data_IF_348608269554
#
_entry.id   IF_348608269554
#
_cell.length_a   1.000
_cell.length_b   1.000
_cell.length_c   1.000
_cell.angle_alpha   90.00
_cell.angle_beta   90.00
_cell.angle_gamma   90.00
#
_symmetry.space_group_name_H-M   'P 1'
#
loop_
_entity.id
_entity.type
_entity.pdbx_description
1 polymer ?
#
# COMPACT_ATOMS: atom_id res chain seq x y z
N UNK A 1 25.77 27.41 84.17
CA UNK A 1 26.01 27.45 82.84
C UNK A 1 24.51 26.56 82.54
N UNK A 2 24.37 27.51 80.83
CA UNK A 2 22.75 27.23 80.22
C UNK A 2 22.97 27.00 78.87
N UNK A 3 21.93 25.50 79.05
CA UNK A 3 22.78 24.65 77.63
C UNK A 3 21.45 25.38 76.89
N UNK A 4 21.78 25.98 75.67
CA UNK A 4 20.98 26.09 74.50
C UNK A 4 20.91 24.60 73.58
N UNK A 5 18.85 24.19 73.78
CA UNK A 5 18.99 23.67 72.66
C UNK A 5 18.54 23.92 71.28
N UNK A 6 18.96 23.59 70.11
CA UNK A 6 19.01 23.81 68.55
C UNK A 6 17.73 23.17 68.36
N UNK A 7 16.46 23.20 67.45
CA UNK A 7 15.72 22.37 67.14
C UNK A 7 16.58 21.75 66.17
N UNK A 8 16.71 21.00 65.45
CA UNK A 8 16.44 20.16 63.94
C UNK A 8 15.28 20.28 63.29
N UNK A 9 15.24 20.71 62.56
CA UNK A 9 14.74 20.93 61.34
C UNK A 9 14.61 19.65 60.34
N UNK A 10 13.89 18.72 60.57
CA UNK A 10 14.10 17.64 59.34
C UNK A 10 13.34 17.95 58.04
N UNK A 11 13.74 18.13 57.16
CA UNK A 11 13.61 18.01 56.12
C UNK A 11 12.71 16.96 55.09
N UNK A 12 11.60 17.36 55.18
CA UNK A 12 11.11 16.04 54.53
C UNK A 12 11.02 15.79 53.07
N UNK A 13 11.98 15.34 52.12
CA UNK A 13 12.34 15.08 51.10
C UNK A 13 11.49 14.40 50.58
N UNK A 14 9.69 15.25 49.67
CA UNK A 14 8.65 14.25 48.68
C UNK A 14 9.59 13.58 47.49
N UNK A 15 9.72 12.34 47.81
CA UNK A 15 10.34 11.54 46.54
C UNK A 15 8.77 11.75 45.64
N UNK A 16 8.54 12.67 44.99
CA UNK A 16 7.68 12.03 43.49
C UNK A 16 8.01 10.76 42.67
N UNK A 17 7.25 9.55 43.15
CA UNK A 17 7.18 8.47 42.27
C UNK A 17 6.45 8.59 41.27
N UNK A 18 7.45 9.08 40.06
CA UNK A 18 7.17 9.47 38.47
C UNK A 18 7.05 7.50 38.38
N UNK A 19 5.40 7.18 38.11
CA UNK A 19 4.91 5.90 37.48
C UNK A 19 5.55 6.14 36.58
N UNK A 20 6.53 5.25 36.22
CA UNK A 20 6.86 4.88 34.61
C UNK A 20 5.65 4.05 34.01
N UNK A 21 4.85 4.84 33.23
CA UNK A 21 4.12 4.16 32.25
C UNK A 21 4.61 2.92 31.41
N UNK A 22 4.22 2.33 31.69
CA UNK A 22 5.50 0.93 30.70
C UNK A 22 5.00 1.34 29.56
N UNK A 23 5.99 0.91 28.57
CA UNK A 23 6.16 1.16 27.13
C UNK A 23 5.18 0.10 26.43
N UNK A 24 4.38 0.97 25.91
CA UNK A 24 3.84 -0.17 24.99
C UNK A 24 4.66 -0.62 23.46
N UNK A 25 4.75 -1.78 23.25
CA UNK A 25 5.69 -1.98 21.73
C UNK A 25 4.74 -2.78 20.91
N UNK A 26 4.96 -2.12 19.22
CA UNK A 26 4.26 -2.84 18.68
C UNK A 26 5.28 -3.29 17.35
N UNK A 27 4.81 -4.53 16.43
CA UNK A 27 5.61 -4.99 15.35
C UNK A 27 4.95 -4.42 14.27
N UNK A 28 5.35 -3.94 13.47
CA UNK A 28 4.20 -3.84 11.89
C UNK A 28 5.82 -4.21 10.86
N UNK A 29 5.36 -5.40 10.63
CA UNK A 29 6.17 -6.32 9.19
C UNK A 29 4.80 -5.11 7.68
N UNK A 30 5.95 -4.99 7.05
CA UNK A 30 5.83 -4.36 6.00
C UNK A 30 6.27 -5.65 4.63
N UNK A 31 5.59 -5.83 3.87
CA UNK A 31 6.74 -7.06 2.49
C UNK A 31 7.07 -6.00 1.29
N UNK A 32 7.56 -4.77 1.69
CA UNK A 32 8.09 -4.10 1.07
C UNK A 32 9.75 -3.75 1.34
N UNK A 33 10.61 -3.10 0.60
CA UNK A 33 11.76 -2.45 0.80
C UNK A 33 11.83 -1.46 1.51
N UNK A 34 13.21 -1.17 2.19
CA UNK A 34 12.95 0.53 2.63
C UNK A 34 12.92 1.34 1.65
N UNK A 35 13.67 0.98 0.66
CA UNK A 35 13.68 2.25 -0.30
C UNK A 35 12.26 2.31 -1.66
N UNK A 36 11.57 1.44 -1.07
CA UNK A 36 10.07 1.95 -1.75
C UNK A 36 9.16 3.24 -0.85
N UNK A 37 8.54 4.11 -1.71
CA UNK A 37 7.84 5.37 -1.33
C UNK A 37 6.98 5.27 0.06
N UNK A 38 6.34 4.11 -0.60
CA UNK A 38 4.99 3.87 0.89
C UNK A 38 5.79 3.46 2.17
N UNK A 39 6.89 2.31 2.14
CA UNK A 39 7.90 1.86 3.01
C UNK A 39 8.43 3.44 4.04
N UNK A 40 8.74 4.18 3.22
CA UNK A 40 9.26 5.25 3.52
C UNK A 40 8.27 5.93 4.78
N UNK A 41 7.06 6.23 4.01
CA UNK A 41 5.72 6.54 4.62
C UNK A 41 5.78 6.31 6.04
N UNK A 42 5.74 4.95 6.04
CA UNK A 42 5.40 4.15 6.95
C UNK A 42 6.19 3.80 8.11
N UNK A 43 7.76 4.26 7.78
CA UNK A 43 8.95 4.01 8.92
C UNK A 43 8.12 5.88 9.64
N UNK A 44 8.01 6.70 8.48
CA UNK A 44 7.79 7.65 8.68
C UNK A 44 6.64 8.08 9.87
N UNK A 45 5.94 7.37 9.82
CA UNK A 45 4.61 6.96 10.60
C UNK A 45 4.73 6.59 12.21
N UNK A 46 6.15 5.30 11.87
CA UNK A 46 6.19 4.91 13.29
C UNK A 46 7.00 5.92 14.27
N UNK A 47 7.82 6.50 13.57
CA UNK A 47 8.51 7.72 13.85
C UNK A 47 7.51 8.76 14.71
N UNK A 48 6.78 9.30 13.87
CA UNK A 48 5.99 10.24 14.21
C UNK A 48 4.92 9.67 15.24
N UNK A 49 4.49 8.06 15.76
CA UNK A 49 3.97 7.97 16.99
C UNK A 49 5.02 7.95 18.05
N UNK A 50 5.49 7.69 17.88
CA UNK A 50 6.83 7.50 18.92
C UNK A 50 7.21 9.01 19.52
N UNK A 51 6.83 10.07 18.83
CA UNK A 51 7.49 11.07 19.16
C UNK A 51 6.07 11.86 19.66
N UNK A 52 4.87 11.61 19.24
CA UNK A 52 3.87 11.91 19.57
C UNK A 52 3.42 11.89 20.89
N UNK A 53 4.05 10.42 21.38
CA UNK A 53 3.74 9.59 22.72
C UNK A 53 4.69 9.79 23.39
N UNK A 54 5.68 10.53 23.60
CA UNK A 54 6.90 10.53 24.12
C UNK A 54 7.51 9.14 24.69
N UNK A 55 7.32 8.49 23.37
CA UNK A 55 7.97 7.37 23.59
C UNK A 55 7.27 5.92 24.34
N UNK A 56 5.69 6.37 24.85
CA UNK A 56 4.66 5.22 25.57
C UNK A 56 4.58 4.15 24.22
N UNK A 57 4.29 4.65 22.85
CA UNK A 57 4.52 3.70 21.87
C UNK A 57 5.28 3.80 20.95
N UNK A 58 6.12 2.67 21.09
CA UNK A 58 7.10 2.06 19.97
C UNK A 58 6.39 1.17 18.61
N UNK A 59 6.66 1.68 17.86
CA UNK A 59 6.30 0.58 16.88
C UNK A 59 7.80 0.09 15.73
N UNK A 60 7.68 -1.41 16.06
CA UNK A 60 9.17 -1.83 15.22
C UNK A 60 8.84 -1.91 13.96
N UNK A 61 9.80 -1.58 12.90
CA UNK A 61 9.34 -1.77 11.66
C UNK A 61 10.07 -3.06 11.05
N UNK A 62 9.53 -4.23 9.99
CA UNK A 62 10.00 -4.87 9.87
C UNK A 62 9.81 -4.73 8.32
N UNK A 63 10.44 -4.63 7.64
CA UNK A 63 10.66 -4.32 5.85
C UNK A 63 11.19 -5.65 5.27
N UNK A 64 10.58 -5.89 4.34
CA UNK A 64 11.28 -6.46 3.16
C UNK A 64 10.24 -7.98 3.30
N UNK A 65 9.53 -8.20 3.85
CA UNK A 65 9.19 -9.70 4.80
C UNK A 65 10.12 -9.77 5.45
N UNK A 66 10.91 -9.65 6.47
CA UNK A 66 12.11 -10.21 7.16
C UNK A 66 11.31 -10.66 8.44
N UNK A 67 10.20 -10.29 8.96
CA UNK A 67 9.56 -11.40 9.85
C UNK A 67 8.24 -11.73 9.84
N UNK A 68 7.68 -11.43 8.51
CA UNK A 68 6.04 -12.06 8.27
C UNK A 68 6.32 -12.03 6.39
N UNK A 69 5.73 -13.70 5.96
CA UNK A 69 5.77 -13.30 4.50
C UNK A 69 4.51 -12.40 4.05
N UNK A 70 4.13 -11.70 2.96
CA UNK A 70 3.23 -10.97 2.53
C UNK A 70 2.04 -11.67 2.45
N UNK A 71 1.74 -13.01 2.71
CA UNK A 71 0.38 -13.50 2.13
C UNK A 71 0.13 -13.96 3.79
N UNK A 72 0.65 -13.77 4.55
CA UNK A 72 0.86 -14.25 6.53
C UNK A 72 0.31 -13.11 7.17
N UNK A 73 1.14 -11.95 6.40
CA UNK A 73 0.70 -10.15 7.69
C UNK A 73 -0.46 -9.84 7.73
N UNK A 74 -1.73 -9.90 6.54
CA UNK A 74 -3.45 -9.75 7.43
C UNK A 74 -3.65 -10.70 8.61
N UNK A 75 -3.19 -12.01 8.70
CA UNK A 75 -3.41 -12.86 9.24
C UNK A 75 -2.72 -13.32 10.82
N UNK A 76 -1.66 -12.65 10.29
CA UNK A 76 -0.77 -12.27 11.65
C UNK A 76 -1.41 -11.67 12.54
N UNK A 77 -1.54 -10.04 12.29
CA UNK A 77 -2.55 -9.01 13.00
C UNK A 77 -3.67 -9.33 12.97
N UNK A 78 -4.83 -9.69 12.39
CA UNK A 78 -6.12 -10.43 13.07
C UNK A 78 -5.52 -11.20 14.05
N UNK A 79 -5.02 -12.25 14.36
CA UNK A 79 -4.74 -13.42 15.16
C UNK A 79 -3.80 -12.52 16.71
N UNK A 80 -3.14 -11.67 16.56
CA UNK A 80 -2.69 -10.68 17.49
C UNK A 80 -1.21 -10.88 17.90
N UNK A 81 -0.71 -11.67 16.78
CA UNK A 81 1.04 -12.30 16.30
C UNK A 81 1.93 -10.85 16.56
N UNK A 82 1.81 -10.01 15.87
CA UNK A 82 1.92 -8.80 15.67
C UNK A 82 0.54 -7.52 15.44
N UNK A 83 1.24 -6.45 15.87
CA UNK A 83 -0.02 -5.54 16.46
C UNK A 83 -0.74 -4.98 15.33
N UNK A 84 0.02 -4.43 14.16
CA UNK A 84 -0.03 -3.47 13.15
C UNK A 84 0.41 -4.06 11.96
N UNK A 85 0.33 -3.87 10.44
CA UNK A 85 0.83 -4.17 9.16
C UNK A 85 0.07 -3.37 8.03
N UNK A 86 1.05 -3.33 7.29
CA UNK A 86 0.00 -2.95 5.75
C UNK A 86 0.26 -4.13 4.81
N UNK A 87 -0.46 -4.35 3.59
CA UNK A 87 -0.57 -5.04 2.65
C UNK A 87 -1.35 -3.86 1.27
N UNK A 88 -1.41 -4.73 0.04
CA UNK A 88 -1.71 -4.32 -1.14
C UNK A 88 -3.22 -4.21 -1.18
N UNK A 89 -4.06 -3.52 -1.03
CA UNK A 89 -5.83 -3.82 -0.41
C UNK A 89 -6.30 -4.81 -1.55
N UNK A 90 -5.71 -4.71 -2.69
CA UNK A 90 -6.39 -5.90 -3.57
C UNK A 90 -6.38 -6.99 -3.77
N UNK A 91 -5.17 -7.41 -2.67
CA UNK A 91 -4.76 -8.92 -2.41
C UNK A 91 -5.66 -9.34 -1.41
N UNK A 92 -6.67 -8.43 -1.08
CA UNK A 92 -8.11 -9.50 -0.01
C UNK A 92 -9.37 -9.00 -0.84
N UNK A 93 -9.16 -9.36 -2.34
CA UNK A 93 -10.00 -9.65 -3.50
C UNK A 93 -10.84 -10.51 -3.33
N UNK A 94 -10.32 -11.91 -3.26
CA UNK A 94 -10.49 -13.27 -2.59
C UNK A 94 -11.69 -13.25 -1.96
N UNK A 95 -11.71 -12.23 -0.31
CA UNK A 95 -12.65 -11.76 0.36
C UNK A 95 -13.55 -11.47 0.34
N UNK A 96 -13.54 -10.38 -0.51
CA UNK A 96 -15.04 -9.32 -0.73
C UNK A 96 -14.31 -8.63 -2.00
N UNK A 97 -15.19 -8.72 -3.15
CA UNK A 97 -14.84 -7.80 -4.06
C UNK A 97 -14.90 -6.30 -3.77
N UNK A 98 -15.15 -5.39 -3.02
CA UNK A 98 -15.13 -4.06 -2.41
C UNK A 98 -13.47 -3.59 -2.58
N UNK A 99 -12.46 -5.01 -2.08
CA UNK A 99 -11.34 -4.35 -2.15
C UNK A 99 -10.53 -4.44 -3.36
N UNK A 100 -11.03 -5.07 -4.40
CA UNK A 100 -10.27 -4.65 -5.48
C UNK A 100 -10.14 -3.59 -6.60
N UNK A 101 -11.38 -2.86 -6.42
CA UNK A 101 -12.21 -1.63 -6.94
C UNK A 101 -11.22 -1.19 -7.68
N UNK A 102 -10.15 -0.27 -7.10
CA UNK A 102 -9.05 0.53 -7.36
C UNK A 102 -8.02 0.08 -8.12
N UNK A 103 -7.87 -1.87 -7.97
CA UNK A 103 -6.82 -2.43 -9.50
C UNK A 103 -7.41 -2.45 -10.73
N UNK A 104 -8.96 -2.20 -10.62
CA UNK A 104 -9.76 -2.41 -12.21
C UNK A 104 -8.70 -1.07 -13.02
N UNK A 105 -8.52 -1.78 -14.17
CA UNK A 105 -7.91 -1.12 -15.29
C UNK A 105 -8.78 0.08 -16.01
N UNK A 106 -8.14 1.33 -15.66
CA UNK A 106 -8.68 2.26 -16.44
C UNK A 106 -10.43 2.51 -15.99
N UNK A 107 -10.01 2.22 -14.95
CA UNK A 107 -11.78 2.46 -14.47
C UNK A 107 -11.47 4.10 -13.38
N UNK A 108 -10.39 4.11 -12.63
CA UNK A 108 -9.91 5.21 -11.69
C UNK A 108 -8.34 5.49 -12.05
N UNK A 109 -7.96 5.93 -13.57
CA UNK A 109 -6.72 6.02 -13.71
C UNK A 109 -5.74 7.30 -13.34
N UNK A 110 -6.29 8.04 -12.97
CA UNK A 110 -5.53 9.27 -12.15
C UNK A 110 -5.97 9.99 -10.47
N UNK A 111 -5.08 10.56 -10.43
CA UNK A 111 -4.84 10.77 -8.62
C UNK A 111 -6.41 11.58 -8.35
N UNK A 112 -6.94 12.28 -8.70
CA UNK A 112 -8.36 12.73 -8.81
C UNK A 112 -9.46 11.77 -8.46
N UNK A 113 -9.37 11.01 -9.68
CA UNK A 113 -10.38 9.66 -9.11
C UNK A 113 -10.04 8.71 -8.60
N UNK A 114 -9.13 8.34 -7.99
CA UNK A 114 -8.42 7.65 -7.38
C UNK A 114 -8.81 8.32 -5.76
N UNK A 115 -8.54 9.20 -5.70
CA UNK A 115 -9.67 9.96 -4.39
C UNK A 115 -10.90 10.17 -4.03
N UNK A 116 -11.19 10.35 -5.45
CA UNK A 116 -12.88 10.64 -5.40
C UNK A 116 -13.66 8.57 -5.22
N UNK A 117 -12.62 8.02 -5.77
CA UNK A 117 -13.15 6.11 -5.72
C UNK A 117 -12.75 6.14 -4.08
N UNK A 118 -11.73 6.52 -2.84
CA UNK A 118 -11.64 5.89 -1.90
C UNK A 118 -12.27 6.87 -0.85
N UNK A 119 -12.92 8.31 -1.21
CA UNK A 119 -13.82 8.51 -0.56
C UNK A 119 -14.75 7.98 -0.53
N UNK A 120 -15.91 7.42 -1.49
CA UNK A 120 -16.94 6.67 -1.93
C UNK A 120 -16.94 5.05 -1.31
N UNK A 121 -15.61 4.91 -0.86
CA UNK A 121 -15.75 3.18 -0.76
C UNK A 121 -15.05 3.16 0.67
N UNK A 122 -14.25 3.75 1.25
CA UNK A 122 -13.84 3.90 2.64
C UNK A 122 -14.50 3.32 3.61
N UNK A 123 -15.99 3.68 3.75
CA UNK A 123 -16.40 3.20 4.94
C UNK A 123 -16.88 1.99 4.84
N UNK A 124 -17.23 1.30 3.18
CA UNK A 124 -17.59 0.35 3.15
C UNK A 124 -16.30 -1.23 3.13
N UNK A 125 -14.96 -0.36 2.98
CA UNK A 125 -13.93 -0.95 3.13
C UNK A 125 -13.94 -1.08 5.04
N UNK A 126 -13.43 0.12 5.97
CA UNK A 126 -13.56 0.33 6.79
C UNK A 126 -13.89 -0.84 7.79
N UNK A 127 -15.53 -0.59 7.28
CA UNK A 127 -16.73 -1.64 7.93
C UNK A 127 -15.88 -3.17 7.99
N UNK A 128 -15.69 -3.60 6.52
CA UNK A 128 -15.10 -5.08 6.50
C UNK A 128 -14.06 -5.37 6.99
N UNK A 129 -13.01 -4.43 7.06
CA UNK A 129 -11.80 -4.68 8.36
C UNK A 129 -12.50 -4.77 9.44
N UNK A 130 -13.22 -3.76 10.38
CA UNK A 130 -13.24 -3.73 11.35
C UNK A 130 -14.30 -5.06 12.40
N UNK A 131 -14.96 -5.81 10.91
CA UNK A 131 -15.73 -7.23 11.05
C UNK A 131 -14.93 -8.17 11.28
N UNK A 132 -13.65 -8.08 10.87
CA UNK A 132 -12.69 -9.15 11.09
C UNK A 132 -11.52 -9.08 11.90
N UNK A 133 -12.06 -7.83 12.84
CA UNK A 133 -10.98 -7.40 14.03
C UNK A 133 -9.96 -6.54 13.54
N UNK A 134 -9.69 -5.78 12.42
CA UNK A 134 -9.16 -4.83 11.99
C UNK A 134 -9.58 -3.35 11.60
N UNK A 135 -8.53 -2.89 12.25
CA UNK A 135 -9.03 -1.08 12.44
C UNK A 135 -8.38 -0.75 11.20
N UNK A 136 -9.02 0.29 10.11
CA UNK A 136 -7.80 1.04 9.01
C UNK A 136 -7.49 2.06 9.80
N UNK A 137 -5.88 2.30 9.56
CA UNK A 137 -5.30 3.14 9.77
C UNK A 137 -5.68 4.30 8.98
N UNK A 138 -4.85 3.92 7.70
CA UNK A 138 -4.68 4.90 6.82
C UNK A 138 -4.56 4.24 5.45
N UNK A 139 -4.96 4.71 3.82
CA UNK A 139 -4.76 3.95 2.80
C UNK A 139 -3.96 5.02 1.93
N UNK A 140 -2.57 4.18 1.52
CA UNK A 140 -1.92 5.24 0.61
C UNK A 140 -1.93 4.49 -0.96
N UNK A 141 -1.50 5.37 -1.67
CA UNK A 141 -2.07 4.96 -3.04
C UNK A 141 -0.41 4.69 -3.52
N UNK A 142 -0.17 3.29 -4.58
CA UNK A 142 0.82 3.33 -5.13
C UNK A 142 1.17 4.12 -6.51
N UNK A 143 2.20 4.92 -6.79
CA UNK A 143 2.14 5.68 -8.40
C UNK A 143 1.10 4.73 -9.28
N UNK A 144 0.48 5.42 -10.11
CA UNK A 144 0.16 4.62 -11.35
C UNK A 144 0.73 3.28 -11.97
N UNK A 145 0.13 2.16 -12.39
CA UNK A 145 1.02 1.39 -12.87
C UNK A 145 1.19 1.41 -14.53
N UNK A 146 2.62 1.42 -14.78
CA UNK A 146 3.15 1.24 -15.89
C UNK A 146 3.50 -0.28 -16.65
N UNK A 147 3.12 -0.23 -17.54
CA UNK A 147 3.88 -1.61 -18.36
C UNK A 147 5.35 -1.68 -18.61
N UNK A 148 5.93 -2.78 -18.81
CA UNK A 148 7.13 -2.75 -18.55
C UNK A 148 7.14 -4.14 -19.83
N UNK A 149 7.94 -4.19 -20.76
CA UNK A 149 8.76 -5.32 -21.94
C UNK A 149 10.12 -5.12 -22.28
N UNK A 150 10.43 -6.75 -22.13
CA UNK A 150 11.89 -6.94 -22.87
C UNK A 150 11.79 -6.22 -24.50
N UNK A 151 10.67 -6.30 -24.96
CA UNK A 151 10.34 -6.23 -26.40
C UNK A 151 9.72 -5.04 -26.82
N UNK A 152 9.44 -4.16 -27.67
CA UNK A 152 8.57 -2.98 -27.99
C UNK A 152 7.24 -4.33 -28.20
N UNK A 153 6.44 -3.02 -27.51
CA UNK A 153 4.80 -3.70 -27.99
C UNK A 153 3.71 -2.10 -28.36
N UNK A 154 2.83 -3.13 -29.28
CA UNK A 154 2.52 -1.90 -30.28
C UNK A 154 1.03 -2.40 -30.28
N UNK A 155 0.59 -3.21 -29.95
CA UNK A 155 -1.04 -4.17 -29.21
C UNK A 155 -0.84 -5.49 -28.26
N UNK A 156 -2.04 -5.83 -28.68
CA UNK A 156 -1.88 -6.88 -27.29
C UNK A 156 -1.66 -8.29 -28.20
N UNK A 157 -1.12 -8.25 -29.34
CA UNK A 157 -0.58 -9.21 -30.68
C UNK A 157 0.38 -9.70 -29.62
N UNK A 158 1.32 -8.23 -29.94
CA UNK A 158 2.92 -8.98 -29.40
C UNK A 158 2.92 -9.35 -27.90
N UNK A 159 1.74 -9.39 -27.03
CA UNK A 159 2.18 -10.09 -25.87
C UNK A 159 1.34 -11.60 -25.98
N UNK A 160 1.20 -11.76 -27.22
CA UNK A 160 0.55 -13.21 -26.90
C UNK A 160 1.67 -14.42 -26.77
N UNK A 161 0.96 -15.30 -25.52
CA UNK A 161 2.26 -16.73 -25.40
C UNK A 161 3.37 -15.49 -23.92
N UNK A 162 3.28 -14.55 -24.23
CA UNK A 162 4.34 -13.90 -22.84
C UNK A 162 4.13 -14.13 -21.71
N UNK A 163 4.92 -14.56 -21.01
CA UNK A 163 5.00 -14.90 -19.43
C UNK A 163 4.80 -13.41 -18.79
N UNK A 164 3.69 -13.07 -18.50
CA UNK A 164 3.60 -11.90 -17.49
C UNK A 164 3.34 -11.94 -16.02
N UNK A 165 4.31 -11.16 -15.33
CA UNK A 165 4.60 -11.22 -13.85
C UNK A 165 2.82 -10.94 -13.37
N UNK A 166 2.37 -11.52 -12.59
CA UNK A 166 1.11 -10.99 -11.48
C UNK A 166 1.16 -11.18 -10.30
N UNK A 167 0.70 -10.21 -9.26
CA UNK A 167 0.66 -10.56 -7.87
C UNK A 167 -0.53 -10.55 -7.35
N UNK A 168 -1.93 -10.58 -7.84
CA UNK A 168 -2.99 -10.89 -7.38
C UNK A 168 -3.83 -11.88 -8.78
N UNK A 169 -5.30 -11.51 -8.14
CA UNK A 169 -6.21 -12.65 -9.25
C UNK A 169 -6.79 -11.42 -9.84
N UNK A 170 -6.60 -10.24 -9.84
CA UNK A 170 -6.86 -9.32 -10.56
C UNK A 170 -5.54 -8.78 -12.01
N UNK A 171 -4.43 -9.08 -11.44
CA UNK A 171 -3.48 -9.04 -12.44
C UNK A 171 -3.34 -10.07 -13.16
N UNK A 172 -3.61 -11.26 -12.96
CA UNK A 172 -3.61 -13.00 -13.73
C UNK A 172 -5.05 -12.86 -14.22
N UNK A 173 -6.13 -12.03 -14.21
CA UNK A 173 -7.20 -12.07 -14.61
C UNK A 173 -7.05 -11.04 -16.15
N UNK A 174 -5.97 -9.68 -15.82
CA UNK A 174 -5.84 -8.94 -16.34
C UNK A 174 -5.00 -9.57 -17.91
N UNK A 175 -3.54 -10.29 -17.19
CA UNK A 175 -2.74 -11.06 -18.04
C UNK A 175 -3.47 -12.34 -19.21
N UNK A 176 -4.33 -12.94 -18.53
CA UNK A 176 -5.31 -13.89 -19.25
C UNK A 176 -5.75 -12.77 -20.62
N UNK A 177 -6.88 -11.83 -20.34
CA UNK A 177 -7.65 -11.17 -21.17
C UNK A 177 -6.29 -10.32 -22.21
N UNK A 178 -5.06 -10.26 -21.90
CA UNK A 178 -4.22 -10.09 -22.84
C UNK A 178 -3.42 -10.74 -23.88
N UNK A 179 -4.02 -12.22 -23.39
CA UNK A 179 -3.28 -13.45 -24.00
C UNK A 179 -1.92 -13.62 -23.85
N UNK A 180 -1.88 -13.26 -22.44
CA UNK A 180 -0.34 -13.38 -22.14
C UNK A 180 -0.68 -14.81 -21.02
N UNK A 181 0.46 -15.48 -20.17
CA UNK A 181 1.02 -16.65 -19.48
C UNK A 181 0.89 -15.88 -17.80
N UNK A 182 0.39 -15.89 -17.19
CA UNK A 182 0.22 -15.30 -15.36
C UNK A 182 0.73 -16.03 -15.09
N UNK A 183 2.01 -15.80 -14.62
CA UNK A 183 3.05 -15.93 -13.76
C UNK A 183 3.15 -15.02 -12.36
N UNK A 184 2.88 -15.51 -11.29
CA UNK A 184 3.10 -14.81 -10.03
C UNK A 184 4.25 -15.37 -9.39
N UNK A 185 4.74 -13.26 -8.83
CA UNK A 185 6.17 -12.93 -8.62
C UNK A 185 5.87 -12.07 -7.67
N UNK A 186 6.54 -12.17 -7.07
CA UNK A 186 6.68 -11.32 -5.34
C UNK A 186 7.69 -10.14 -5.83
N UNK A 187 7.17 -8.81 -5.72
CA UNK A 187 8.35 -7.83 -5.32
C UNK A 187 9.47 -7.68 -5.44
N UNK A 188 9.81 -8.20 -4.79
CA UNK A 188 11.31 -8.52 -3.83
C UNK A 188 12.14 -9.55 -5.03
N UNK A 189 11.47 -10.16 -5.88
CA UNK A 189 11.96 -11.08 -6.65
C UNK A 189 11.75 -11.21 -8.14
N UNK A 190 11.14 -9.78 -8.21
CA UNK A 190 11.29 -9.34 -10.20
C UNK A 190 12.66 -9.52 -10.34
N UNK A 191 14.20 -9.07 -10.29
CA UNK A 191 15.37 -8.53 -11.07
C UNK A 191 15.15 -9.97 -11.49
N UNK A 192 15.56 -11.62 -10.23
CA UNK A 192 15.60 -12.88 -10.57
C UNK A 192 14.97 -13.58 -11.54
N UNK A 193 13.59 -13.15 -11.61
CA UNK A 193 12.56 -13.45 -12.68
C UNK A 193 12.42 -13.26 -13.96
N UNK A 194 12.50 -11.73 -14.39
CA UNK A 194 13.32 -11.24 -15.17
C UNK A 194 14.60 -11.78 -16.13
N UNK A 195 15.73 -11.77 -15.47
CA UNK A 195 16.86 -12.36 -15.06
C UNK A 195 17.03 -13.81 -15.99
N UNK A 196 16.24 -14.53 -14.98
CA UNK A 196 16.08 -16.22 -15.33
C UNK A 196 15.04 -16.34 -16.18
N UNK A 197 14.27 -15.74 -17.03
CA UNK A 197 13.37 -15.29 -17.80
C UNK A 197 12.01 -16.13 -17.43
N UNK A 198 11.67 -16.21 -16.02
CA UNK A 198 10.04 -16.52 -15.77
C UNK A 198 9.20 -15.73 -16.00
N UNK A 199 9.67 -14.05 -16.24
CA UNK A 199 8.86 -13.31 -16.37
C UNK A 199 9.26 -12.92 -17.87
N UNK A 200 8.43 -11.83 -18.66
CA UNK A 200 9.07 -11.41 -19.89
C UNK A 200 8.59 -9.79 -20.12
N UNK A 201 6.84 -9.83 -19.16
CA UNK A 201 6.34 -8.57 -19.37
C UNK A 201 5.93 -8.21 -17.56
N UNK A 202 5.33 -7.04 -17.09
CA UNK A 202 4.50 -6.81 -16.00
C UNK A 202 4.52 -5.52 -15.62
N UNK A 203 2.84 -5.47 -15.03
CA UNK A 203 2.40 -4.02 -14.64
C UNK A 203 3.02 -3.68 -13.15
N UNK A 204 3.57 -2.72 -12.90
CA UNK A 204 4.29 -1.91 -11.55
C UNK A 204 4.63 -0.70 -12.08
N UNK A 205 4.39 -0.30 -10.27
CA UNK A 205 4.29 1.58 -10.65
C UNK A 205 5.96 1.93 -10.99
N UNK A 206 6.13 3.02 -11.42
CA UNK A 206 7.46 3.46 -12.01
C UNK A 206 8.89 3.47 -10.58
N UNK A 207 8.18 3.57 -9.75
CA UNK A 207 8.96 3.73 -8.56
C UNK A 207 9.82 1.98 -8.03
N UNK A 208 8.62 1.33 -8.11
CA UNK A 208 9.38 0.07 -7.96
C UNK A 208 10.22 -0.40 -9.22
N UNK A 209 10.04 -0.25 -10.60
CA UNK A 209 10.68 -0.49 -11.78
C UNK A 209 12.14 0.44 -11.27
N UNK A 210 12.47 1.92 -10.62
CA UNK A 210 13.46 2.38 -10.11
C UNK A 210 14.12 1.75 -8.81
N UNK A 211 13.39 1.14 -7.96
CA UNK A 211 14.15 0.78 -6.91
C UNK A 211 14.49 -0.66 -6.78
N UNK A 212 14.31 -1.34 -7.91
CA UNK A 212 14.46 -2.65 -8.51
C UNK A 212 15.27 -2.47 -9.65
N UNK A 213 15.99 -1.41 -10.04
CA UNK A 213 16.62 -1.11 -11.23
C UNK A 213 16.23 -1.88 -12.33
N UNK A 214 15.10 -1.71 -13.23
CA UNK A 214 14.12 -2.04 -14.37
C UNK A 214 15.33 -2.09 -15.55
N UNK A 215 15.69 -1.14 -15.68
CA UNK A 215 16.97 -0.78 -16.75
C UNK A 215 18.08 -2.27 -16.80
N UNK A 216 18.28 -3.06 -15.58
CA UNK A 216 19.51 -4.12 -15.68
C UNK A 216 18.87 -5.49 -16.41
N UNK A 217 17.19 -5.32 -16.51
CA UNK A 217 16.85 -6.44 -17.01
C UNK A 217 15.30 -6.38 -17.92
N UNK A 218 15.05 -5.30 -18.04
CA UNK A 218 14.18 -5.03 -19.34
C UNK A 218 14.52 -3.75 -19.94
N UNK A 219 13.80 -3.37 -20.87
CA UNK A 219 13.96 -2.41 -22.23
C UNK A 219 13.35 -1.27 -21.75
N UNK A 220 12.14 -1.42 -22.10
CA UNK A 220 10.37 -0.90 -22.09
C UNK A 220 9.59 -0.64 -21.34
N UNK A 221 8.70 0.61 -20.90
CA UNK A 221 8.79 1.09 -20.06
C UNK A 221 7.45 1.80 -20.68
N UNK A 222 6.12 1.39 -20.19
CA UNK A 222 4.96 2.08 -21.36
C UNK A 222 4.27 2.79 -20.28
N UNK A 223 4.02 4.23 -20.21
CA UNK A 223 3.31 5.48 -18.90
C UNK A 223 1.60 4.92 -19.27
N UNK A 224 1.14 3.79 -19.25
CA UNK A 224 -0.36 3.28 -19.28
C UNK A 224 -1.11 4.24 -18.15
N UNK A 225 -0.30 4.60 -17.21
CA UNK A 225 -1.62 5.22 -16.21
C UNK A 225 -2.69 4.16 -16.01
N UNK A 226 -2.47 2.77 -15.65
CA UNK A 226 -3.40 2.03 -15.93
C UNK A 226 -4.45 2.44 -14.98
N UNK A 227 -4.06 2.21 -13.36
CA UNK A 227 -4.98 2.01 -12.07
C UNK A 227 -3.92 2.96 -10.96
N UNK A 228 -4.67 3.58 -10.01
CA UNK A 228 -3.64 3.96 -8.84
C UNK A 228 -4.41 3.34 -7.41
N UNK A 229 -3.60 1.73 -7.43
CA UNK A 229 -4.52 0.71 -6.17
C UNK A 229 -3.26 1.75 -4.70
N UNK A 230 -4.25 1.06 -4.12
CA UNK A 230 -3.67 1.23 -2.62
C UNK A 230 -3.51 0.32 -1.66
N UNK A 231 -2.13 0.85 -0.76
CA UNK A 231 -2.20 -0.31 0.46
C UNK A 231 -3.11 0.29 1.30
N UNK A 232 -3.07 -0.68 2.40
CA UNK A 232 -4.01 -0.37 3.42
C UNK A 232 -3.23 -0.56 4.89
N UNK A 233 -2.71 0.19 5.35
CA UNK A 233 -2.05 -0.01 6.79
C UNK A 233 -3.33 -0.34 8.08
N UNK A 234 -3.24 -1.18 9.07
CA UNK A 234 -4.36 -1.97 9.92
C UNK A 234 -3.97 -1.90 10.76
N UNK A 235 -4.59 -1.84 11.97
CA UNK A 235 -4.51 -2.48 13.37
C UNK A 235 -5.08 -3.49 14.06
N UNK A 236 -5.13 -4.47 14.64
CA UNK A 236 -5.53 -5.38 15.47
C UNK A 236 -6.17 -4.59 16.60
N UNK A 237 -7.71 -4.55 16.52
CA UNK A 237 -8.49 -3.83 17.13
C UNK A 237 -9.11 -3.66 18.74
N UNK A 238 -8.41 -5.66 19.38
CA UNK A 238 -7.91 -5.22 20.46
C UNK A 238 -6.75 -4.77 20.83
N UNK A 239 -5.82 -4.94 20.25
CA UNK A 239 -4.23 -4.17 20.61
C UNK A 239 -4.73 -2.45 20.32
N UNK A 240 -5.15 -2.08 19.69
CA UNK A 240 -6.09 -0.64 19.30
C UNK A 240 -6.58 -0.51 20.95
N UNK A 241 -7.79 -1.23 21.03
CA UNK A 241 -8.20 -0.89 22.10
C UNK A 241 -7.97 -0.89 23.69
N UNK A 242 -6.83 -1.53 23.42
CA UNK A 242 -5.90 -1.61 24.94
C UNK A 242 -4.90 -0.37 24.96
N UNK A 243 -4.89 0.48 24.47
CA UNK A 243 -4.15 1.79 24.72
C UNK A 243 -4.83 2.65 25.34
N UNK A 244 -4.26 3.32 26.07
CA UNK A 244 -5.02 4.67 26.79
C UNK A 244 -5.88 5.86 25.38
N UNK A 245 -6.91 6.56 26.06
CA UNK A 245 -7.24 7.47 25.17
C UNK A 245 -6.00 8.26 24.59
N UNK A 246 -5.28 8.67 25.28
CA UNK A 246 -4.57 9.90 24.68
C UNK A 246 -3.42 9.15 23.31
N UNK A 247 -3.32 8.25 23.74
CA UNK A 247 -2.11 7.09 23.17
C UNK A 247 -3.09 6.69 21.57
N UNK A 248 -4.46 6.18 21.53
CA UNK A 248 -5.04 6.00 20.67
C UNK A 248 -5.49 7.48 19.66
N UNK A 249 -5.80 8.47 20.18
CA UNK A 249 -5.64 9.59 19.97
C UNK A 249 -4.50 10.35 18.75
N UNK A 250 -3.06 10.30 19.57
CA UNK A 250 -1.91 10.00 18.85
C UNK A 250 -2.09 9.14 17.43
N UNK A 251 -2.08 8.16 17.56
CA UNK A 251 -2.39 7.40 16.58
C UNK A 251 -3.02 7.56 15.64
N UNK A 252 -4.57 8.19 15.56
CA UNK A 252 -5.24 8.26 14.86
C UNK A 252 -4.49 9.65 14.22
N UNK A 253 -4.19 10.57 14.75
CA UNK A 253 -3.63 12.15 14.31
C UNK A 253 -2.48 11.73 13.32
N UNK A 254 -1.62 10.80 13.83
CA UNK A 254 0.01 10.45 12.74
C UNK A 254 -0.37 9.72 11.76
N UNK A 255 -1.74 8.53 11.88
CA UNK A 255 -2.37 7.95 10.72
C UNK A 255 -2.63 8.90 10.33
N UNK A 256 -3.86 9.92 9.98
CA UNK A 256 -4.10 10.87 8.82
C UNK A 256 -3.54 11.57 8.31
N UNK A 257 -2.10 12.38 9.08
CA UNK A 257 -0.58 12.62 8.59
C UNK A 257 -0.26 11.90 7.29
N UNK A 258 0.08 10.97 7.82
CA UNK A 258 0.43 9.52 7.08
C UNK A 258 0.06 8.96 5.47
N UNK A 259 -1.33 9.52 5.78
CA UNK A 259 -2.46 9.11 4.71
C UNK A 259 -1.67 10.49 3.48
N UNK A 260 -2.29 11.75 3.88
CA UNK A 260 -2.01 12.74 3.31
C UNK A 260 -0.40 12.91 2.84
N UNK A 261 0.61 12.50 3.73
CA UNK A 261 2.31 12.36 3.21
C UNK A 261 2.49 11.17 2.14
N UNK A 262 1.32 10.04 2.31
CA UNK A 262 1.82 8.79 1.28
C UNK A 262 0.78 9.53 -0.35
N UNK A 263 -0.05 10.16 -0.01
CA UNK A 263 -0.57 10.50 -1.33
C UNK A 263 0.33 11.76 -1.91
N UNK A 264 0.70 12.39 -1.26
CA UNK A 264 2.04 13.87 -1.75
C UNK A 264 3.47 13.11 -2.09
N UNK A 265 2.96 12.22 -1.26
CA UNK A 265 4.97 11.40 -2.10
C UNK A 265 4.77 10.53 -3.38
N UNK A 266 3.36 9.81 -3.25
CA UNK A 266 2.90 8.99 -4.23
C UNK A 266 3.00 9.74 -5.81
N UNK A 267 1.83 10.81 -5.56
CA UNK A 267 1.54 11.64 -6.67
C UNK A 267 3.32 12.03 -7.06
N UNK A 268 4.35 12.30 -6.03
CA UNK A 268 5.64 13.22 -6.40
C UNK A 268 6.20 12.17 -7.72
N UNK A 269 6.36 11.03 -6.98
CA UNK A 269 7.20 9.70 -7.28
C UNK A 269 6.25 9.08 -9.22
N UNK A 270 4.89 9.35 -8.91
CA UNK A 270 4.45 8.88 -10.76
C UNK A 270 4.67 10.24 -11.57
N UNK A 271 5.53 11.09 -10.81
CA UNK A 271 5.83 12.54 -11.97
C UNK A 271 7.20 11.64 -12.44
N UNK A 272 8.06 11.84 -11.09
CA UNK A 272 9.77 11.06 -11.08
C UNK A 272 10.11 10.10 -11.47
N UNK A 273 9.12 8.79 -11.41
CA UNK A 273 9.94 7.84 -11.59
C UNK A 273 9.92 7.42 -12.94
N UNK A 274 9.21 7.69 -14.10
CA UNK A 274 9.29 7.62 -15.63
C UNK A 274 10.35 8.25 -15.96
N UNK A 275 11.01 9.50 -15.63
CA UNK A 275 12.16 10.17 -15.70
C UNK A 275 13.07 9.20 -15.95
N UNK A 276 13.63 8.79 -14.28
CA UNK A 276 14.54 8.37 -13.40
C UNK A 276 14.62 6.70 -14.99
N UNK A 277 13.37 6.15 -15.12
CA UNK A 277 13.76 5.10 -15.74
C UNK A 277 14.52 5.32 -17.40
N UNK A 278 14.41 6.30 -17.74
CA UNK A 278 14.61 6.95 -19.43
C UNK A 278 16.11 7.25 -18.43
N UNK A 279 16.35 8.09 -18.21
CA UNK A 279 17.98 8.50 -17.49
C UNK A 279 18.67 6.95 -17.43
N UNK A 280 17.74 6.55 -16.96
CA UNK A 280 18.87 5.26 -16.52
C UNK A 280 18.69 4.09 -18.23
N UNK A 281 18.37 4.29 -19.01
CA UNK A 281 18.78 3.91 -20.29
C UNK A 281 17.33 3.20 -20.73
N UNK A 282 16.36 3.05 -19.95
CA UNK A 282 14.73 2.35 -20.71
C UNK A 282 14.77 3.64 -21.64
N UNK A 283 13.77 2.55 -22.76
CA UNK A 283 12.90 3.16 -23.85
C UNK A 283 11.59 3.19 -23.34
N UNK A 284 11.41 5.10 -23.12
CA UNK A 284 9.70 5.45 -22.91
C UNK A 284 9.17 4.68 -24.16
N UNK A 285 8.28 3.50 -24.54
CA UNK A 285 7.52 2.86 -25.71
C UNK A 285 6.02 3.71 -25.72
N UNK A 286 6.19 4.52 -27.36
CA UNK A 286 4.63 5.06 -27.22
C UNK A 286 3.38 3.70 -27.09
N UNK A 287 2.27 4.86 -26.79
CA UNK A 287 1.13 3.65 -26.39
C UNK A 287 0.40 3.98 -27.67
N UNK A 288 0.49 3.02 -28.50
CA UNK A 288 -0.35 3.16 -29.78
C UNK A 288 -1.98 3.51 -29.71
N UNK A 289 -2.68 4.41 -30.38
CA UNK A 289 -3.94 4.46 -30.55
C UNK A 289 -4.68 2.62 -30.53
N UNK A 290 -4.15 1.83 -31.04
CA UNK A 290 -4.88 0.20 -30.89
C UNK A 290 -4.38 -0.23 -29.84
N UNK A 291 -3.40 -0.73 -29.41
CA UNK A 291 -2.94 -0.43 -27.91
C UNK A 291 -3.74 -0.08 -26.69
N UNK A 292 -3.96 1.10 -27.16
CA UNK A 292 -4.77 2.05 -26.04
C UNK A 292 -6.34 1.33 -25.84
N UNK A 293 -6.74 1.67 -27.54
CA UNK A 293 -8.10 1.05 -27.58
C UNK A 293 -8.40 -0.50 -26.74
N UNK A 294 -7.41 -1.19 -26.95
CA UNK A 294 -7.32 -3.04 -26.35
C UNK A 294 -7.50 -2.70 -24.98
N UNK A 295 -6.18 -1.66 -24.17
CA UNK A 295 -6.03 -2.03 -22.44
C UNK A 295 -7.60 -1.47 -22.23
N UNK A 296 -8.12 -0.93 -22.88
CA UNK A 296 -9.91 0.07 -22.53
C UNK A 296 -10.67 -0.93 -22.27
N UNK A 297 -10.90 -1.89 -23.35
CA UNK A 297 -11.80 -2.99 -23.30
C UNK A 297 -12.04 -3.82 -22.54
N UNK A 298 -10.47 -3.85 -22.21
CA UNK A 298 -9.95 -4.66 -20.92
C UNK A 298 -10.77 -4.30 -19.93
N UNK A 299 -10.09 -3.39 -19.67
CA UNK A 299 -10.81 -2.46 -18.14
C UNK A 299 -12.39 -2.69 -18.05
N UNK A 300 -13.15 -2.31 -19.32
CA UNK A 300 -14.69 -2.06 -19.50
C UNK A 300 -15.11 -3.68 -18.92
N UNK A 301 -14.45 -4.64 -19.50
CA UNK A 301 -15.08 -6.28 -19.38
C UNK A 301 -14.81 -6.83 -17.51
N UNK A 302 -13.43 -5.69 -17.06
CA UNK A 302 -12.86 -6.14 -15.91
C UNK A 302 -13.81 -5.44 -14.87
N UNK A 303 -14.43 -4.33 -14.91
CA UNK A 303 -15.41 -4.06 -14.20
C UNK A 303 -16.77 -4.31 -14.42
N UNK A 304 -17.16 -4.39 -15.72
CA UNK A 304 -18.46 -5.65 -15.68
C UNK A 304 -18.42 -7.03 -15.07
N UNK A 305 -17.24 -8.04 -14.82
CA UNK A 305 -16.99 -8.78 -14.27
C UNK A 305 -16.81 -8.66 -12.82
N UNK A 306 -16.08 -7.19 -12.48
CA UNK A 306 -16.52 -6.67 -10.55
C UNK A 306 -17.80 -6.46 -10.30
N UNK A 307 -18.44 -5.89 -11.38
CA UNK A 307 -20.28 -5.29 -11.16
C UNK A 307 -20.65 -6.86 -10.56
N UNK A 308 -20.74 -7.59 -11.36
CA UNK A 308 -21.59 -8.71 -11.66
C UNK A 308 -20.83 -9.87 -9.77
N UNK A 309 -19.91 -9.68 -9.87
CA UNK A 309 -19.23 -10.12 -8.27
C UNK A 309 -19.69 -9.64 -6.89
N UNK A 310 -19.69 -8.18 -7.26
CA UNK A 310 -20.17 -6.57 -5.86
C UNK A 310 -21.25 -6.42 -5.98
N UNK A 311 -22.18 -7.07 -6.49
CA UNK A 311 -23.85 -6.97 -6.71
C UNK A 311 -24.19 -5.67 -6.45
N UNK A 312 -25.80 -5.37 -6.14
CA UNK A 312 -26.24 -4.00 -5.57
C UNK A 312 -25.22 -3.02 -4.59
N UNK A 313 -23.82 -3.57 -3.99
CA UNK A 313 -23.21 -2.01 -3.49
C UNK A 313 -22.34 -2.46 -3.84
N UNK A 314 -21.57 -2.72 -4.68
CA UNK A 314 -20.55 -2.40 -5.92
C UNK A 314 -21.53 -1.30 -6.93
N UNK A 315 -22.71 -1.83 -7.46
CA UNK A 315 -23.33 -0.40 -8.66
C UNK A 315 -23.37 0.39 -7.07
N UNK A 316 -23.70 0.77 -6.08
CA UNK A 316 -23.69 1.71 -5.39
C UNK A 316 -22.57 2.67 -5.38
N UNK A 317 -21.56 2.01 -5.39
CA UNK A 317 -19.90 2.07 -5.24
C UNK A 317 -19.90 3.10 -6.02
N UNK A 318 -20.30 2.14 -7.16
CA UNK A 318 -19.78 3.08 -8.94
C UNK A 318 -20.13 3.96 -8.98
N UNK A 319 -21.81 4.26 -8.95
CA UNK A 319 -22.49 5.70 -8.92
C UNK A 319 -22.59 6.46 -8.34
N UNK A 320 -21.99 5.93 -6.97
CA UNK A 320 -21.60 7.83 -6.13
C UNK A 320 -20.22 7.90 -6.82
N UNK A 321 -19.33 6.87 -7.45
CA UNK A 321 -18.17 7.63 -7.59
C UNK A 321 -18.44 8.21 -9.23
N UNK A 322 -19.06 8.05 -9.93
CA UNK A 322 -19.66 8.57 -11.37
C UNK A 322 -20.25 9.87 -11.01
N UNK A 323 -21.10 10.09 -9.66
CA UNK A 323 -21.52 11.41 -9.73
C UNK A 323 -20.27 12.21 -9.04
N UNK A 324 -19.65 12.08 -8.68
CA UNK A 324 -18.50 13.04 -8.20
C UNK A 324 -17.41 13.38 -8.56
N UNK A 325 -17.10 12.41 -9.85
CA UNK A 325 -15.90 13.11 -11.16
C UNK A 325 -16.84 13.83 -12.04
N UNK A 326 -18.19 13.76 -12.16
CA UNK A 326 -18.91 14.55 -13.39
C UNK A 326 -18.38 16.08 -12.60
#
# INVERSE_FOLDING_TARGET
>A
MSVRLIPAIAAATIFASASAVAQVKWDFPTPYADREVLTKNTVQFAEDVRRATNGQLVITMHTAQSLIKNPEIKRAVQTGQVQIGEIFKPNMGPEDPVFELDAIPFFAPGYKEARALLEVSREAISQRMLKQGLRVLYMCPWPSQAFYSKKPINSLADLKGTKMRTYNAQTARLAQLMGAIPTTVQATEIPQAFTSGIIDTMFTAAGTGVTTKAWDYTRYVYDTQAWVPKNVAFVNEKAFQALSEPLKKAVLEQAAIAEKRGWDMSEAENVAGPKQLVQNGMTLGPITPQFSAELKKIGEQMLEDWLKKAGPEGKKITDAYYARIK
#
